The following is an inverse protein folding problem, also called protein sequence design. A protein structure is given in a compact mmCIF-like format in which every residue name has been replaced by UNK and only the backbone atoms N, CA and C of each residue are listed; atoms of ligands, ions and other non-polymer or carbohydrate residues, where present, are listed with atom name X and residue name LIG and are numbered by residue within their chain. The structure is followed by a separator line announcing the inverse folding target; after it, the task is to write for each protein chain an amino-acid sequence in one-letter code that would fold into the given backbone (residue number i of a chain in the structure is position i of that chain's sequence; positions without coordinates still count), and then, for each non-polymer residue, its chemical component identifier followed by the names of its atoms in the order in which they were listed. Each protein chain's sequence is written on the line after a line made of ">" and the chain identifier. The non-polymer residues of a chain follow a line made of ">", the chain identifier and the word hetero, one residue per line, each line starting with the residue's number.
data_IF_241529574329
#
_entry.id   IF_241529574329
#
_cell.length_a   1.000
_cell.length_b   1.000
_cell.length_c   1.000
_cell.angle_alpha   90.00
_cell.angle_beta   90.00
_cell.angle_gamma   90.00
#
_symmetry.space_group_name_H-M   'P 1'
#
loop_
_entity.id
_entity.type
_entity.pdbx_description
1 polymer ?
#
# COMPACT_ATOMS: atom_id res chain seq x y z
N UNK A 1 -15.60 -4.24 -4.99
CA UNK A 1 -14.15 -5.09 -4.86
C UNK A 1 -13.53 -4.56 -6.22
N UNK A 2 -13.21 -4.14 -6.96
CA UNK A 2 -12.42 -4.25 -7.88
C UNK A 2 -11.61 -2.73 -8.06
N UNK A 3 -11.37 -1.66 -7.53
CA UNK A 3 -10.50 -0.84 -7.58
C UNK A 3 -9.18 -0.92 -6.43
N UNK A 4 -9.91 -2.16 -5.15
CA UNK A 4 -8.52 -2.34 -4.59
C UNK A 4 -7.30 -3.54 -5.53
N UNK A 5 -8.31 -4.54 -6.36
CA UNK A 5 -7.71 -4.76 -7.04
C UNK A 5 -6.74 -4.27 -8.29
N UNK A 6 -7.61 -3.51 -9.16
CA UNK A 6 -6.74 -2.31 -9.83
C UNK A 6 -5.62 -1.61 -9.65
N UNK A 7 -6.08 -1.04 -8.05
CA UNK A 7 -4.93 -1.01 -7.58
C UNK A 7 -3.09 -1.00 -7.10
N UNK A 8 -3.64 -2.14 -6.79
CA UNK A 8 -2.23 -3.57 -6.65
C UNK A 8 -1.92 -4.02 -7.55
N UNK A 9 -2.48 -4.05 -8.65
CA UNK A 9 -2.30 -4.44 -9.90
C UNK A 9 -1.54 -2.94 -10.82
N UNK A 10 -1.71 -1.66 -10.53
CA UNK A 10 -1.22 -0.73 -11.06
C UNK A 10 -0.24 -0.88 -9.95
N UNK A 11 0.37 -0.80 -9.17
CA UNK A 11 1.57 -1.00 -8.11
C UNK A 11 2.33 -2.23 -8.68
N UNK A 12 2.10 -3.11 -8.56
CA UNK A 12 2.96 -4.23 -9.28
C UNK A 12 3.74 -3.58 -10.37
N UNK A 13 2.94 -3.38 -11.61
CA UNK A 13 2.94 -2.54 -12.70
C UNK A 13 4.29 -1.39 -12.39
N UNK A 14 4.09 -0.76 -11.71
CA UNK A 14 5.30 0.72 -11.47
C UNK A 14 6.74 0.31 -10.52
N UNK A 15 5.95 -1.13 -9.48
CA UNK A 15 7.24 -1.80 -8.92
C UNK A 15 8.01 -2.88 -10.29
N UNK A 16 7.39 -3.00 -11.41
CA UNK A 16 8.17 -4.28 -12.28
C UNK A 16 9.15 -3.55 -13.03
N UNK A 17 8.81 -1.90 -13.30
CA UNK A 17 9.21 -0.87 -13.91
C UNK A 17 10.15 0.53 -13.21
N UNK A 18 10.24 -0.08 -12.48
CA UNK A 18 11.09 0.14 -11.06
C UNK A 18 10.61 1.88 -11.35
N UNK A 19 9.42 2.32 -11.30
CA UNK A 19 9.06 3.79 -11.55
C UNK A 19 8.84 4.05 -10.15
N UNK A 20 9.67 4.42 -9.44
CA UNK A 20 9.49 4.81 -7.75
C UNK A 20 8.84 6.48 -7.73
N UNK A 21 8.59 7.23 -8.92
CA UNK A 21 8.19 8.42 -8.84
C UNK A 21 6.52 8.45 -9.13
N UNK A 22 6.41 7.26 -10.25
CA UNK A 22 4.79 6.91 -10.38
C UNK A 22 4.43 6.50 -9.24
N UNK A 23 5.30 5.36 -8.58
CA UNK A 23 4.63 4.39 -7.15
C UNK A 23 4.21 5.38 -6.36
N UNK A 24 5.08 6.55 -5.74
CA UNK A 24 4.55 7.49 -5.20
C UNK A 24 4.09 8.40 -5.51
N UNK A 25 3.30 9.24 -6.39
CA UNK A 25 2.12 9.54 -7.02
C UNK A 25 0.97 9.04 -6.62
N UNK A 26 1.21 7.68 -6.97
CA UNK A 26 -0.24 6.75 -7.22
C UNK A 26 -0.49 6.44 -5.61
N UNK A 27 0.30 6.41 -4.70
CA UNK A 27 0.35 5.73 -3.25
C UNK A 27 -0.26 7.38 -2.65
N UNK A 28 -0.02 8.84 -3.13
CA UNK A 28 -0.89 10.13 -2.51
C UNK A 28 -1.84 10.06 -3.36
N UNK A 29 -2.48 9.73 -3.90
CA UNK A 29 -3.75 10.23 -4.41
C UNK A 29 -4.44 9.13 -4.36
N UNK A 30 -4.62 8.19 -3.46
CA UNK A 30 -5.71 7.37 -2.84
C UNK A 30 -5.61 7.47 -1.28
N UNK A 31 -7.00 8.04 -1.29
CA UNK A 31 -7.97 7.94 -0.02
C UNK A 31 -8.97 7.31 0.17
N UNK A 32 -9.47 6.45 1.09
CA UNK A 32 -10.77 5.88 1.36
C UNK A 32 -10.92 4.49 1.53
N UNK A 33 -9.70 3.37 1.93
CA UNK A 33 -10.39 2.18 2.19
C UNK A 33 -10.66 1.81 3.37
N UNK A 34 -11.49 2.98 4.16
CA UNK A 34 -12.31 2.75 5.41
C UNK A 34 -13.19 1.41 5.61
N UNK A 35 -13.31 0.46 4.70
CA UNK A 35 -14.69 -0.15 4.40
C UNK A 35 -14.14 -1.49 4.13
N UNK A 36 -13.17 -1.90 4.13
CA UNK A 36 -12.20 -3.58 3.86
C UNK A 36 -12.09 -4.02 5.07
N UNK A 37 -12.62 -5.23 4.93
CA UNK A 37 -12.03 -6.53 6.08
C UNK A 37 -10.80 -6.75 6.04
N UNK A 38 -10.21 -6.36 7.28
CA UNK A 38 -8.30 -7.15 7.45
C UNK A 38 -8.35 -8.29 6.27
N UNK A 39 -8.96 -9.31 6.74
CA UNK A 39 -8.64 -10.49 6.44
C UNK A 39 -8.69 -10.53 4.63
N UNK A 40 -9.54 -9.79 4.39
CA UNK A 40 -10.12 -10.25 2.81
C UNK A 40 -8.84 -8.77 2.05
N UNK A 41 -8.50 -8.04 3.00
CA UNK A 41 -7.77 -7.05 2.20
C UNK A 41 -6.40 -7.64 2.28
N UNK A 42 -5.49 -8.48 3.02
CA UNK A 42 -4.19 -8.82 3.12
C UNK A 42 -4.46 -9.99 2.26
N UNK A 43 -5.59 -10.81 2.30
CA UNK A 43 -5.56 -11.67 0.94
C UNK A 43 -5.47 -11.31 -0.63
N UNK A 44 -6.05 -10.13 -0.99
CA UNK A 44 -6.34 -9.32 -1.89
C UNK A 44 -4.74 -8.94 -2.69
N UNK A 45 -4.21 -8.34 -1.48
CA UNK A 45 -2.77 -8.00 -1.26
C UNK A 45 -1.90 -9.29 -1.56
N UNK A 46 -1.84 -10.38 -1.27
CA UNK A 46 -0.89 -11.17 -1.60
C UNK A 46 -1.27 -12.03 -3.00
N UNK A 47 -2.35 -11.83 -3.51
CA UNK A 47 -2.46 -12.47 -4.43
C UNK A 47 -2.68 -11.36 -5.53
N UNK A 48 -2.54 -9.93 -5.35
CA UNK A 48 -1.82 -9.08 -6.27
C UNK A 48 -0.89 -8.79 -6.39
N UNK A 49 0.21 -8.92 -5.42
CA UNK A 49 1.58 -8.55 -5.27
C UNK A 49 2.27 -10.21 -4.87
N UNK A 50 2.61 -11.00 -5.96
CA UNK A 50 2.79 -12.48 -5.36
C UNK A 50 4.26 -11.57 -5.78
N UNK A 51 5.11 -12.84 -5.16
CA UNK A 51 6.64 -13.05 -5.24
C UNK A 51 6.92 -13.73 -6.81
N UNK A 52 7.33 -13.41 -7.88
CA UNK A 52 7.72 -14.15 -8.90
C UNK A 52 9.33 -14.18 -8.68
N UNK A 53 9.87 -15.45 -8.50
CA UNK A 53 11.26 -15.56 -8.64
C UNK A 53 11.99 -15.44 -10.09
N UNK A 54 10.99 -15.58 -11.11
CA UNK A 54 10.79 -15.82 -12.66
C UNK A 54 11.06 -14.35 -12.90
N UNK A 55 11.58 -13.37 -12.54
CA UNK A 55 11.69 -12.06 -13.84
C UNK A 55 12.32 -11.80 -14.41
N UNK A 56 12.05 -11.07 -15.83
CA UNK A 56 13.05 -11.27 -16.63
C UNK A 56 13.75 -10.24 -16.64
N UNK A 57 15.09 -10.24 -17.20
CA UNK A 57 16.00 -9.26 -16.85
C UNK A 57 15.87 -7.51 -17.44
N UNK A 58 15.71 -6.78 -16.36
CA UNK A 58 15.49 -5.61 -15.94
C UNK A 58 14.06 -5.23 -15.63
N UNK A 59 12.99 -6.06 -15.15
CA UNK A 59 11.83 -6.05 -14.13
C UNK A 59 12.30 -6.56 -12.57
N UNK A 60 12.02 -5.62 -11.73
CA UNK A 60 11.74 -5.87 -10.80
C UNK A 60 10.26 -7.00 -10.05
N UNK A 61 10.41 -7.55 -8.73
CA UNK A 61 9.41 -8.51 -8.38
C UNK A 61 9.23 -7.42 -7.20
N UNK A 62 7.61 -7.59 -6.56
CA UNK A 62 7.44 -6.81 -5.37
C UNK A 62 8.15 -8.29 -4.13
N UNK A 63 8.86 -7.16 -3.27
CA UNK A 63 9.94 -8.23 -2.31
C UNK A 63 9.10 -7.88 -1.35
N UNK A 64 8.98 -9.30 -0.10
CA UNK A 64 8.44 -9.93 1.24
C UNK A 64 8.11 -8.36 1.99
N UNK A 65 8.74 -6.97 1.72
CA UNK A 65 9.10 -6.24 2.77
C UNK A 65 7.88 -5.08 2.06
N UNK A 66 7.53 -4.89 0.90
CA UNK A 66 7.20 -4.20 0.14
C UNK A 66 5.53 -4.70 0.48
N UNK A 67 5.64 -6.27 0.22
CA UNK A 67 4.12 -6.48 0.94
C UNK A 67 3.68 -6.38 2.03
N UNK A 68 4.71 -6.28 2.98
CA UNK A 68 4.29 -6.22 4.33
C UNK A 68 3.77 -4.53 4.50
N UNK A 69 5.04 -4.08 4.01
CA UNK A 69 4.28 -2.51 4.11
C UNK A 69 3.25 -2.01 3.57
N UNK A 70 3.13 -2.84 1.90
CA UNK A 70 1.37 -2.44 1.38
C UNK A 70 0.36 -2.80 2.45
N UNK A 71 0.64 -4.24 3.31
CA UNK A 71 -0.63 -4.14 4.25
C UNK A 71 -0.90 -3.41 5.44
N UNK A 72 0.13 -2.92 5.72
CA UNK A 72 0.47 -1.63 7.11
C UNK A 72 -0.34 -0.48 6.63
N UNK A 73 0.20 -0.42 5.26
CA UNK A 73 -0.49 1.54 4.50
C UNK A 73 -1.88 1.04 4.53
N UNK A 74 -2.62 -0.10 4.16
CA UNK A 74 -3.87 0.10 3.73
C UNK A 74 -4.56 0.17 5.04
N UNK A 75 -4.12 -0.62 6.08
CA UNK A 75 -4.71 -0.84 7.57
C UNK A 75 -4.79 0.40 8.13
N UNK A 76 -3.56 1.30 8.12
CA UNK A 76 -3.80 2.59 8.82
C UNK A 76 -4.58 3.73 7.48
N UNK A 77 -4.39 3.28 6.18
CA UNK A 77 -5.73 4.24 5.75
C UNK A 77 -7.40 3.43 6.21
N UNK A 78 -7.27 2.38 6.86
CA UNK A 78 -8.75 1.90 6.88
C UNK A 78 -9.23 2.60 8.05
N UNK A 79 -7.90 2.62 9.33
CA UNK A 79 -7.99 3.22 11.01
C UNK A 79 -7.84 4.86 11.21
N UNK A 80 -7.02 5.50 10.19
CA UNK A 80 -7.19 6.71 10.19
C UNK A 80 -8.60 7.55 10.14
N UNK A 81 -8.46 8.33 11.03
CA UNK A 81 -9.78 9.23 11.49
C UNK A 81 -9.19 10.43 11.06
N UNK A 82 -9.17 10.72 10.05
CA UNK A 82 -9.17 12.36 9.45
C UNK A 82 -10.24 13.53 10.34
N UNK A 83 -10.96 12.88 10.71
CA UNK A 83 -11.89 14.01 11.64
C UNK A 83 -10.92 14.07 13.19
N UNK A 84 -10.19 13.26 13.28
CA UNK A 84 -9.64 13.52 14.45
C UNK A 84 -7.49 13.82 13.97
N UNK A 85 -7.30 14.72 13.20
CA UNK A 85 -6.54 15.44 12.98
C UNK A 85 -5.50 16.32 14.33
N UNK A 86 -6.35 16.49 14.93
CA UNK A 86 -5.45 16.81 16.23
C UNK A 86 -4.93 15.72 17.30
N UNK A 87 -5.47 14.39 16.90
CA UNK A 87 -4.73 13.30 17.53
C UNK A 87 -3.30 12.63 17.06
N UNK A 88 -3.43 12.95 15.42
CA UNK A 88 -2.16 12.83 14.84
C UNK A 88 -1.29 13.82 14.68
N UNK A 89 -1.74 14.82 15.35
CA UNK A 89 -0.89 15.91 15.84
C UNK A 89 0.12 15.66 17.03
N UNK A 90 -0.97 15.21 17.91
CA UNK A 90 -0.37 14.82 19.30
C UNK A 90 0.64 14.05 19.59
N UNK A 91 0.41 12.35 18.56
CA UNK A 91 1.33 11.36 18.56
C UNK A 91 2.54 11.90 17.95
N UNK A 92 2.32 12.49 16.76
CA UNK A 92 3.61 13.29 16.21
C UNK A 92 4.18 14.14 16.78
N UNK A 93 3.87 15.20 17.73
CA UNK A 93 4.69 15.77 18.76
C UNK A 93 5.25 14.84 19.78
N UNK A 94 4.98 14.00 20.35
CA UNK A 94 4.84 12.91 21.27
C UNK A 94 6.94 12.11 20.81
N UNK A 95 6.92 11.99 19.95
CA UNK A 95 8.08 11.31 19.36
C UNK A 95 9.66 12.15 18.70
N UNK A 96 9.05 13.42 18.84
CA UNK A 96 9.99 15.07 18.97
C UNK A 96 10.08 15.04 20.52
N UNK A 97 11.10 14.05 21.24
CA UNK A 97 11.59 13.59 22.41
C UNK A 97 12.70 13.14 22.40
#
# INVERSE_FOLDING_TARGET
>A
MTLLIEFLTQIRAFVRQQNGDELRNWLLLRTGFRQQDSTALEQTIERCLPEDDDVSEGEATPWPGFVTFMKDYLLFWRDVDFDNLLAAHTLLSGLVK
#
